data_IF_592742508373
#
_entry.id   IF_592742508373
#
_cell.length_a   1.000
_cell.length_b   1.000
_cell.length_c   1.000
_cell.angle_alpha   90.00
_cell.angle_beta   90.00
_cell.angle_gamma   90.00
#
_symmetry.space_group_name_H-M   'P 1'
#
loop_
_entity.id
_entity.type
_entity.pdbx_description
1 polymer ?
#
# COMPACT_ATOMS: atom_id res chain seq x y z
N UNK A 1 19.43 0.44 5.92
CA UNK A 1 18.30 -0.25 6.13
C UNK A 1 16.88 -0.17 4.53
N UNK A 2 17.43 -0.84 3.28
CA UNK A 2 16.57 -0.98 2.22
C UNK A 2 15.54 -1.61 2.56
N UNK A 3 13.87 -1.08 2.01
CA UNK A 3 12.96 -1.73 2.13
C UNK A 3 12.06 -0.98 1.21
N UNK A 4 11.03 -1.87 1.32
CA UNK A 4 9.71 -0.92 0.52
C UNK A 4 8.67 -0.93 1.43
N UNK A 5 8.23 0.23 1.65
CA UNK A 5 6.80 1.05 2.76
C UNK A 5 6.09 0.25 2.12
N UNK A 6 4.65 -0.11 2.85
CA UNK A 6 3.59 -1.09 2.28
C UNK A 6 2.39 0.39 2.59
N UNK A 7 1.57 0.01 1.84
CA UNK A 7 0.97 1.65 1.95
C UNK A 7 -0.87 0.54 1.83
N UNK A 8 -1.81 0.40 2.80
CA UNK A 8 -3.38 -0.11 2.98
C UNK A 8 -4.15 1.04 2.61
N UNK A 9 -5.15 0.93 2.01
CA UNK A 9 -6.22 1.64 1.97
C UNK A 9 -7.75 0.87 1.83
N UNK A 10 -8.16 1.32 3.04
CA UNK A 10 -9.37 0.32 3.39
C UNK A 10 -10.61 1.43 3.33
N UNK A 11 -12.01 1.18 3.14
CA UNK A 11 -13.01 1.73 3.34
C UNK A 11 -13.09 1.75 4.85
N UNK A 12 -14.08 2.55 5.46
CA UNK A 12 -13.47 2.80 6.67
C UNK A 12 -15.58 1.78 7.49
N UNK A 13 -16.35 1.62 6.21
CA UNK A 13 -17.77 1.05 6.09
C UNK A 13 -17.16 -0.36 6.32
N UNK A 14 -16.37 -1.27 5.28
CA UNK A 14 -16.39 -2.49 4.86
C UNK A 14 -15.76 -3.21 5.59
N UNK A 15 -14.49 -2.39 6.25
CA UNK A 15 -13.25 -2.70 5.93
C UNK A 15 -12.40 -3.48 4.85
N UNK A 16 -12.89 -3.30 3.52
CA UNK A 16 -12.67 -4.00 2.45
C UNK A 16 -11.28 -3.04 2.32
N UNK A 17 -10.47 -3.75 1.69
CA UNK A 17 -8.68 -3.28 1.24
C UNK A 17 -9.11 -2.68 -0.18
N UNK A 18 -9.52 -1.54 -0.49
CA UNK A 18 -9.87 -0.42 -1.56
C UNK A 18 -7.99 -0.63 -2.89
N UNK A 19 -7.09 -0.89 -1.97
CA UNK A 19 -5.83 -0.50 -2.53
C UNK A 19 -4.75 -0.48 -1.78
N UNK A 20 -3.94 -1.66 -2.15
CA UNK A 20 -2.24 -1.93 -1.56
C UNK A 20 -1.54 -1.54 -2.43
N UNK A 21 -0.36 -1.10 -1.99
CA UNK A 21 0.62 -0.88 -3.19
C UNK A 21 2.22 -0.77 -2.17
N UNK A 22 3.33 -0.78 -2.82
CA UNK A 22 4.38 -0.64 -2.06
C UNK A 22 5.14 0.45 -2.27
N UNK A 23 5.80 0.78 -2.00
CA UNK A 23 7.26 2.03 -2.20
C UNK A 23 8.59 1.79 -1.48
N UNK A 24 9.45 2.60 -2.46
CA UNK A 24 10.63 2.31 -2.03
C UNK A 24 10.77 3.63 -0.73
N UNK A 25 11.80 3.29 0.14
CA UNK A 25 11.66 4.24 1.48
C UNK A 25 11.87 5.59 1.15
N UNK A 26 12.43 5.40 -0.30
CA UNK A 26 13.03 6.69 -0.38
C UNK A 26 12.13 7.99 -0.84
N UNK A 27 10.89 7.47 -1.55
CA UNK A 27 9.96 8.13 -2.17
C UNK A 27 8.46 8.65 -1.70
N UNK A 28 8.35 7.90 -0.67
CA UNK A 28 7.39 8.40 0.54
C UNK A 28 7.19 9.63 0.61
N UNK A 29 8.07 10.60 0.90
CA UNK A 29 7.71 11.68 1.01
C UNK A 29 7.25 13.11 0.28
N UNK A 30 7.79 12.62 -1.37
CA UNK A 30 7.13 13.37 -2.17
C UNK A 30 5.45 13.08 -2.26
N UNK A 31 4.95 11.74 -2.31
CA UNK A 31 3.44 11.60 -2.30
C UNK A 31 2.57 12.20 -1.29
N UNK A 32 3.24 12.09 0.27
CA UNK A 32 2.80 12.54 1.31
C UNK A 32 2.95 14.21 0.91
N UNK A 33 3.13 14.80 0.79
CA UNK A 33 3.65 16.30 0.50
C UNK A 33 1.73 16.53 -0.63
N UNK A 34 1.86 15.50 -1.96
CA UNK A 34 0.96 16.18 -2.64
C UNK A 34 -0.53 15.51 -2.10
N UNK A 35 -0.54 14.25 -1.09
CA UNK A 35 -1.74 13.98 -0.81
C UNK A 35 -2.00 14.33 0.71
N UNK A 36 -1.11 15.00 1.16
CA UNK A 36 -1.12 15.65 2.42
C UNK A 36 -2.65 16.13 3.15
N UNK A 37 -2.69 17.41 2.05
CA UNK A 37 -4.07 18.22 2.63
C UNK A 37 -5.45 16.81 2.23
N UNK A 38 -5.69 16.00 1.62
CA UNK A 38 -6.77 14.90 1.42
C UNK A 38 -6.70 14.04 2.21
N UNK A 39 -5.20 13.49 3.13
CA UNK A 39 -5.23 12.77 3.89
C UNK A 39 -5.57 13.89 5.65
N UNK A 40 -5.32 15.10 5.65
CA UNK A 40 -6.04 15.88 6.93
C UNK A 40 -6.84 16.41 6.80
N UNK A 41 -8.10 16.35 5.70
CA UNK A 41 -9.01 16.96 5.63
C UNK A 41 -10.00 15.43 6.02
N UNK A 42 -9.62 14.53 5.24
CA UNK A 42 -10.66 13.16 5.06
C UNK A 42 -10.62 11.92 5.97
N UNK A 43 -9.36 12.35 6.97
CA UNK A 43 -8.90 11.05 8.22
C UNK A 43 -8.47 9.98 7.45
N UNK A 44 -7.81 10.04 6.23
CA UNK A 44 -7.83 8.27 5.86
C UNK A 44 -6.65 7.44 6.46
N UNK A 45 -5.30 8.37 6.88
CA UNK A 45 -4.19 7.79 7.56
C UNK A 45 -3.88 8.15 8.49
N UNK A 46 -4.26 6.76 9.20
CA UNK A 46 -3.51 6.72 10.91
C UNK A 46 -2.03 5.92 11.03
N UNK A 47 -1.27 6.42 10.45
CA UNK A 47 0.29 5.43 11.47
C UNK A 47 -0.23 5.70 11.95
N UNK A 48 -0.77 4.66 13.32
CA UNK A 48 -0.20 4.99 14.62
C UNK A 48 1.16 4.15 14.87
N UNK A 49 1.88 4.72 15.66
CA UNK A 49 2.74 3.34 16.11
C UNK A 49 2.06 3.04 17.17
N UNK A 50 1.67 1.73 16.88
CA UNK A 50 1.35 0.55 17.25
C UNK A 50 0.84 0.38 19.42
N UNK A 51 -0.23 0.60 19.59
CA UNK A 51 -0.53 0.17 20.56
C UNK A 51 -2.31 0.28 20.79
N UNK A 52 -2.71 0.39 19.58
CA UNK A 52 -4.37 0.73 19.59
C UNK A 52 -5.59 -0.42 18.85
N UNK A 53 -4.60 -1.76 18.46
CA UNK A 53 -5.08 -2.77 17.68
C UNK A 53 -6.24 -2.35 16.57
N UNK A 54 -5.97 -1.34 15.87
CA UNK A 54 -7.08 -0.73 15.14
C UNK A 54 -6.85 -1.72 13.80
N UNK A 55 -8.72 -1.57 13.05
CA UNK A 55 -8.50 -2.72 12.08
C UNK A 55 -7.54 -2.57 10.84
N UNK A 56 -7.10 -1.49 10.50
CA UNK A 56 -5.84 -1.50 9.17
C UNK A 56 -4.51 -1.99 10.14
N UNK A 57 -4.26 -1.65 11.44
CA UNK A 57 -3.12 -2.58 12.07
C UNK A 57 -3.07 -4.25 12.01
N UNK A 58 -4.38 -4.82 12.19
CA UNK A 58 -4.45 -6.46 11.83
C UNK A 58 -4.33 -6.91 10.63
N UNK A 59 -4.59 -5.88 9.21
CA UNK A 59 -4.14 -6.44 8.28
C UNK A 59 -2.53 -6.84 8.09
N UNK A 60 -1.75 -6.11 8.76
CA UNK A 60 -0.15 -6.10 8.86
C UNK A 60 0.10 -7.60 8.83
N UNK A 61 -0.09 -8.56 9.69
CA UNK A 61 -0.33 -9.62 10.38
C UNK A 61 0.10 -10.27 8.44
N UNK A 62 -0.80 -10.40 8.30
CA UNK A 62 -0.85 -10.90 6.66
C UNK A 62 -0.21 -10.47 5.67
N UNK A 63 0.31 -9.19 5.31
CA UNK A 63 1.27 -8.69 4.32
C UNK A 63 2.55 -9.19 5.21
N UNK A 64 2.74 -9.07 6.19
CA UNK A 64 4.01 -9.62 6.88
C UNK A 64 4.29 -10.82 6.75
N UNK A 65 3.49 -11.84 6.54
CA UNK A 65 3.46 -13.48 6.80
C UNK A 65 3.66 -13.93 5.41
N UNK A 66 2.85 -13.17 4.66
CA UNK A 66 2.57 -13.83 3.37
C UNK A 66 3.68 -12.91 2.30
N UNK A 67 4.22 -11.83 2.48
CA UNK A 67 4.98 -10.99 1.27
C UNK A 67 6.36 -10.44 2.15
N UNK A 68 5.98 -10.37 3.33
CA UNK A 68 7.37 -9.49 3.66
C UNK A 68 8.59 -10.84 4.28
N UNK A 69 7.96 -11.71 5.23
CA UNK A 69 8.77 -12.80 5.45
C UNK A 69 9.78 -13.79 4.61
N UNK A 70 8.70 -14.35 3.56
CA UNK A 70 9.13 -15.29 2.66
C UNK A 70 9.97 -14.12 1.52
N UNK A 71 10.18 -12.76 1.11
CA UNK A 71 10.96 -11.93 1.04
C UNK A 71 12.12 -12.08 1.44
N UNK A 72 12.27 -11.43 2.74
CA UNK A 72 13.31 -11.68 3.37
C UNK A 72 14.15 -12.65 3.89
N UNK A 73 13.37 -13.70 3.61
CA UNK A 73 14.55 -14.96 3.99
C UNK A 73 14.81 -15.82 2.60
N UNK A 74 14.45 -15.18 1.39
CA UNK A 74 15.30 -15.81 0.39
C UNK A 74 16.47 -14.56 0.16
N UNK A 75 16.04 -13.50 0.49
CA UNK A 75 17.35 -12.21 0.53
C UNK A 75 18.66 -12.24 1.40
N UNK A 76 18.33 -12.60 2.66
CA UNK A 76 18.75 -13.47 3.58
C UNK A 76 19.72 -14.65 3.03
N UNK A 77 18.93 -15.44 2.66
CA UNK A 77 19.54 -16.83 2.04
C UNK A 77 20.84 -16.07 0.75
N UNK A 78 20.31 -15.62 0.07
CA UNK A 78 20.93 -15.06 -1.47
C UNK A 78 22.33 -14.46 -0.66
N UNK A 79 22.40 -13.78 0.33
CA UNK A 79 23.21 -12.96 1.18
C UNK A 79 23.96 -13.48 1.53
N UNK A 80 23.73 -14.31 2.88
CA UNK A 80 25.04 -15.45 2.61
C UNK A 80 25.27 -16.70 2.69
N UNK A 81 24.77 -16.65 1.39
CA UNK A 81 25.34 -17.48 0.03
C UNK A 81 26.00 -16.67 -0.54
N UNK A 82 26.04 -15.37 -0.51
CA UNK A 82 27.17 -14.53 -1.20
C UNK A 82 26.86 -14.62 -2.86
N UNK A 83 25.50 -14.53 -2.77
CA UNK A 83 25.18 -14.55 -4.04
C UNK A 83 24.72 -13.01 -4.54
N UNK A 84 24.04 -12.38 -3.81
CA UNK A 84 24.10 -11.12 -3.48
C UNK A 84 25.16 -10.01 -2.78
N UNK A 85 25.35 -8.61 -3.18
CA UNK A 85 26.36 -8.13 -2.46
C UNK A 85 25.52 -6.73 -1.75
N UNK A 86 24.75 -6.98 -0.75
CA UNK A 86 23.88 -5.49 -0.25
C UNK A 86 24.33 -4.48 0.28
N UNK A 87 25.47 -4.44 0.07
CA UNK A 87 26.39 -3.21 0.31
C UNK A 87 26.69 -2.79 -0.41
N UNK A 88 26.78 -2.82 -1.94
CA UNK A 88 26.66 -2.59 -3.48
C UNK A 88 25.49 -1.35 -3.27
N UNK A 89 25.78 -0.02 -3.96
CA UNK A 89 24.30 0.33 -4.05
C UNK A 89 23.89 -0.04 -5.14
N UNK A 90 24.68 -0.24 -6.13
CA UNK A 90 23.38 -0.81 -7.52
C UNK A 90 23.05 -2.23 -7.74
N UNK A 91 23.73 -2.85 -6.85
CA UNK A 91 22.54 -4.39 -5.96
C UNK A 91 21.59 -4.28 -5.60
N UNK A 92 21.52 -3.51 -4.64
CA UNK A 92 20.68 -2.92 -3.61
C UNK A 92 19.32 -2.35 -4.35
N UNK A 93 19.71 -1.68 -5.25
CA UNK A 93 19.04 -0.61 -6.42
C UNK A 93 17.93 -1.70 -7.26
N UNK A 94 18.85 -2.49 -7.88
CA UNK A 94 18.94 -3.68 -8.17
C UNK A 94 17.87 -4.77 -8.07
N UNK A 95 18.33 -5.20 -6.33
CA UNK A 95 17.10 -6.09 -5.42
C UNK A 95 15.76 -5.48 -4.93
N UNK A 96 16.16 -3.50 -4.75
CA UNK A 96 14.99 -3.07 -4.32
C UNK A 96 13.89 -3.08 -5.44
N UNK A 97 14.03 -3.16 -6.77
CA UNK A 97 13.28 -2.81 -8.28
C UNK A 97 12.26 -4.35 -8.24
N UNK A 98 13.37 -5.50 -7.96
CA UNK A 98 12.76 -6.91 -8.32
C UNK A 98 11.96 -6.93 -6.93
N UNK A 99 12.24 -7.13 -5.87
CA UNK A 99 10.91 -7.17 -4.60
C UNK A 99 10.15 -6.54 -4.31
N UNK A 100 10.10 -5.32 -4.87
CA UNK A 100 9.11 -4.30 -5.17
C UNK A 100 7.98 -5.05 -5.78
N UNK A 101 8.31 -5.61 -7.15
CA UNK A 101 7.27 -5.98 -8.27
C UNK A 101 6.99 -7.42 -7.56
N UNK A 102 7.66 -8.71 -7.30
CA UNK A 102 7.22 -9.83 -6.36
C UNK A 102 6.38 -9.21 -5.41
N UNK A 103 6.72 -8.09 -4.74
CA UNK A 103 5.47 -7.48 -3.45
C UNK A 103 4.57 -7.33 -4.01
N UNK A 104 4.32 -6.54 -4.87
CA UNK A 104 3.11 -6.29 -5.51
C UNK A 104 2.38 -7.14 -6.21
N UNK A 105 2.69 -8.81 -6.70
CA UNK A 105 2.20 -9.84 -6.74
C UNK A 105 1.43 -10.59 -5.53
N UNK A 106 1.95 -10.34 -4.70
CA UNK A 106 1.97 -10.92 -3.19
C UNK A 106 0.58 -9.92 -2.50
N UNK A 107 0.93 -8.67 -2.66
CA UNK A 107 -0.16 -7.30 -2.27
C UNK A 107 -1.70 -8.02 -2.95
N UNK A 108 -1.78 -8.47 -4.57
CA UNK A 108 -3.00 -8.18 -5.13
C UNK A 108 -3.41 -9.85 -4.48
N UNK A 109 -2.62 -10.46 -3.99
CA UNK A 109 -3.01 -12.09 -3.44
C UNK A 109 -3.51 -11.68 -2.13
N UNK A 110 -3.49 -10.86 -1.34
CA UNK A 110 -3.26 -10.44 -0.01
C UNK A 110 -4.74 -9.90 0.21
N UNK A 111 -4.78 -8.61 -1.01
CA UNK A 111 -6.15 -8.19 -1.20
C UNK A 111 -7.22 -8.48 -1.44
N UNK A 112 -7.27 -9.39 -2.87
CA UNK A 112 -8.15 -10.65 -2.50
C UNK A 112 -8.92 -11.66 -1.68
N UNK A 113 -7.55 -12.74 -1.52
CA UNK A 113 -7.70 -13.24 -0.12
C UNK A 113 -8.47 -12.46 1.41
N UNK A 114 -8.13 -10.83 1.49
CA UNK A 114 -8.79 -10.30 2.41
C UNK A 114 -10.08 -9.97 2.71
N UNK A 115 -10.22 -9.41 1.16
CA UNK A 115 -11.74 -8.47 0.68
C UNK A 115 -12.75 -10.25 1.02
N UNK A 116 -12.58 -11.41 0.57
CA UNK A 116 -13.23 -12.71 0.03
C UNK A 116 -13.55 -13.40 1.51
N UNK A 117 -12.32 -13.41 2.73
CA UNK A 117 -12.72 -13.94 3.73
C UNK A 117 -13.56 -13.33 4.83
N UNK A 118 -14.10 -14.22 5.96
CA UNK A 118 -15.13 -13.52 6.97
C UNK A 118 -14.15 -13.18 7.75
N UNK A 119 -14.57 -11.85 8.41
CA UNK A 119 -13.74 -11.84 9.56
C UNK A 119 -14.63 -12.02 11.10
N UNK A 120 -13.76 -12.46 11.86
CA UNK A 120 -14.10 -13.40 12.78
C UNK A 120 -14.63 -12.24 14.22
N UNK A 121 -16.09 -12.57 14.78
CA UNK A 121 -16.17 -11.60 15.76
C UNK A 121 -16.65 -10.52 15.13
N UNK A 122 -17.25 -10.36 14.07
CA UNK A 122 -18.31 -9.70 13.21
C UNK A 122 -19.58 -10.29 12.85
N UNK A 123 -19.99 -10.93 13.40
CA UNK A 123 -21.20 -11.47 12.61
C UNK A 123 -20.64 -12.36 11.04
N UNK A 124 -19.55 -13.04 11.02
CA UNK A 124 -19.05 -13.81 9.80
C UNK A 124 -19.19 -12.65 8.50
N UNK A 125 -18.96 -11.58 8.71
CA UNK A 125 -18.70 -10.55 7.74
C UNK A 125 -18.16 -10.57 6.92
N UNK A 126 -18.15 -11.06 5.51
CA UNK A 126 -16.87 -10.70 4.34
C UNK A 126 -17.28 -9.37 3.85
N UNK A 127 -16.43 -8.70 3.54
CA UNK A 127 -15.75 -7.24 3.52
C UNK A 127 -16.48 -7.21 1.76
N UNK A 128 -16.38 -7.81 1.17
CA UNK A 128 -16.88 -7.68 -0.18
C UNK A 128 -18.45 -7.41 -0.63
N UNK A 129 -18.85 -8.71 0.63
CA UNK A 129 -20.48 -8.67 0.30
C UNK A 129 -21.05 -7.46 1.10
N UNK A 130 -20.58 -7.08 2.37
CA UNK A 130 -20.61 -5.47 3.06
C UNK A 130 -20.45 -4.43 2.43
N UNK A 131 -19.32 -4.25 1.21
CA UNK A 131 -19.19 -3.52 0.96
C UNK A 131 -20.47 -3.07 -0.80
N UNK A 132 -21.04 -4.03 -1.10
CA UNK A 132 -21.76 -4.10 -2.34
C UNK A 132 -22.96 -3.61 -1.38
N UNK A 133 -23.65 -4.00 -0.09
CA UNK A 133 -24.33 -3.48 0.58
C UNK A 133 -24.56 -2.65 0.87
N UNK A 134 -23.47 -1.77 1.66
CA UNK A 134 -23.32 -0.33 2.36
C UNK A 134 -23.35 0.41 1.11
N UNK A 135 -22.33 0.62 -0.13
CA UNK A 135 -22.37 1.28 -1.25
C UNK A 135 -22.02 2.95 -0.85
N UNK A 136 -21.24 3.13 0.00
CA UNK A 136 -21.11 4.13 0.75
C UNK A 136 -20.18 4.79 0.18
N UNK A 137 -19.64 3.97 -0.87
CA UNK A 137 -18.36 4.98 -1.12
C UNK A 137 -19.00 5.83 -2.53
N UNK A 138 -19.26 7.27 -2.53
CA UNK A 138 -19.22 8.16 -3.61
C UNK A 138 -17.91 8.00 -4.27
N UNK A 139 -18.53 7.81 -5.72
CA UNK A 139 -17.47 8.94 -6.82
C UNK A 139 -17.04 10.11 -6.37
N UNK A 140 -15.84 10.28 -6.39
CA UNK A 140 -15.70 11.90 -6.58
C UNK A 140 -16.01 12.47 -7.63
N UNK A 141 -16.63 13.71 -7.46
CA UNK A 141 -17.09 14.16 -8.58
C UNK A 141 -15.62 14.13 -9.58
N UNK A 142 -16.11 13.81 -11.03
CA UNK A 142 -15.21 13.58 -12.22
C UNK A 142 -14.68 15.42 -11.94
N UNK A 143 -15.29 16.53 -11.99
CA UNK A 143 -14.73 17.64 -12.10
C UNK A 143 -13.94 18.29 -10.95
N UNK A 144 -13.67 17.10 -10.07
CA UNK A 144 -12.72 17.65 -8.70
C UNK A 144 -11.65 16.80 -9.22
N UNK A 145 -11.41 15.91 -10.31
CA UNK A 145 -10.10 15.82 -10.91
C UNK A 145 -9.79 15.97 -11.93
N UNK A 146 -8.41 16.51 -12.01
CA UNK A 146 -8.23 17.20 -13.50
C UNK A 146 -7.96 16.68 -14.69
N UNK A 147 -8.01 16.76 -15.83
CA UNK A 147 -8.53 15.64 -17.11
C UNK A 147 -7.51 15.96 -17.11
N UNK A 148 -6.39 15.16 -18.51
CA UNK A 148 -5.43 15.25 -18.92
C UNK A 148 -4.82 16.49 -19.41
N UNK A 149 -5.83 17.51 -19.90
CA UNK A 149 -4.97 18.44 -20.69
C UNK A 149 -4.89 19.01 -19.64
N UNK A 150 -5.93 19.48 -18.83
CA UNK A 150 -5.43 20.42 -17.75
C UNK A 150 -4.31 19.92 -16.89
N UNK A 151 -4.17 18.73 -16.05
CA UNK A 151 -2.82 17.82 -15.63
C UNK A 151 -1.88 18.51 -16.65
N UNK A 152 -1.62 18.39 -17.63
CA UNK A 152 -0.71 18.84 -18.99
C UNK A 152 0.10 20.42 -18.66
N UNK A 153 -1.15 21.14 -18.83
CA UNK A 153 -1.09 22.36 -18.33
C UNK A 153 -0.58 22.72 -16.58
N UNK A 154 -1.23 22.11 -16.17
CA UNK A 154 -0.51 22.19 -14.63
C UNK A 154 1.11 22.07 -14.69
N UNK A 155 1.51 20.99 -15.05
CA UNK A 155 2.67 20.32 -15.16
C UNK A 155 3.48 21.81 -15.84
N UNK A 156 3.18 21.90 -16.95
CA UNK A 156 3.30 23.35 -17.55
C UNK A 156 3.99 24.39 -16.82
N UNK A 157 2.84 25.27 -16.37
CA UNK A 157 2.59 26.20 -15.03
C UNK A 157 3.86 25.51 -13.98
N UNK A 158 3.76 25.29 -13.09
CA UNK A 158 4.91 24.65 -12.39
C UNK A 158 6.12 24.30 -12.87
N UNK A 159 6.53 24.58 -13.87
CA UNK A 159 8.04 24.46 -14.72
C UNK A 159 8.59 23.13 -14.97
N UNK A 160 7.64 21.77 -14.64
CA UNK A 160 8.26 21.01 -14.97
C UNK A 160 7.89 20.48 -16.50
N UNK A 161 8.61 20.95 -17.09
CA UNK A 161 9.25 20.46 -18.41
C UNK A 161 10.18 22.08 -18.94
#
# INVERSE_FOLDING_TARGET
MYGCTFYALSDGCSSRIVKLFSMPKKNAVIIYAHFREILLHEGIWDMTQSRQNLPAERKWPEVNQRIIYPIKDVLVRMENGLLINLYDPVVQFCVSFITMNVAEVGLQRVVASWNSHSIEGKSDRIPDVVAQRTSRVHPVNSAMVPSVEDAIQMYTDAGAL
#
